data_IF_921100643461
#
_entry.id   IF_921100643461
#
_cell.length_a   1.000
_cell.length_b   1.000
_cell.length_c   1.000
_cell.angle_alpha   90.00
_cell.angle_beta   90.00
_cell.angle_gamma   90.00
#
_symmetry.space_group_name_H-M   'P 1'
#
loop_
_entity.id
_entity.type
_entity.pdbx_description
1 polymer ?
#
# COMPACT_ATOMS: atom_id res chain seq x y z
N UNK A 1 -23.60 0.23 -27.43
CA UNK A 1 -23.67 1.62 -27.16
C UNK A 1 -22.55 1.26 -25.92
N UNK A 2 -21.55 1.83 -25.63
CA UNK A 2 -20.50 2.09 -24.86
C UNK A 2 -21.02 2.77 -23.68
N UNK A 3 -21.02 1.82 -22.90
CA UNK A 3 -21.15 2.10 -21.32
C UNK A 3 -19.55 2.80 -20.59
N UNK A 4 -19.77 4.01 -20.73
CA UNK A 4 -18.71 5.16 -20.40
C UNK A 4 -18.27 4.25 -18.77
N UNK A 5 -17.12 3.80 -18.81
CA UNK A 5 -16.93 3.61 -17.49
C UNK A 5 -16.92 4.62 -16.56
N UNK A 6 -18.05 4.33 -15.17
CA UNK A 6 -18.08 5.12 -14.18
C UNK A 6 -16.67 4.98 -13.78
N UNK A 7 -16.15 6.24 -14.05
CA UNK A 7 -14.87 7.19 -13.56
C UNK A 7 -15.20 6.64 -11.59
N UNK A 8 -14.26 5.35 -11.60
CA UNK A 8 -14.64 4.94 -9.82
C UNK A 8 -13.77 6.33 -9.05
N UNK A 9 -14.48 6.88 -8.04
CA UNK A 9 -13.87 8.44 -7.23
C UNK A 9 -12.37 7.40 -6.53
N UNK A 10 -11.49 7.94 -6.62
CA UNK A 10 -10.64 7.53 -5.75
C UNK A 10 -10.72 6.93 -4.61
N UNK A 11 -9.95 6.19 -3.56
CA UNK A 11 -10.12 5.98 -2.16
C UNK A 11 -9.73 7.60 -1.59
N UNK A 12 -8.50 8.23 -2.22
CA UNK A 12 -8.10 9.60 -1.54
C UNK A 12 -8.77 10.61 -1.82
N UNK A 13 -9.43 10.61 -2.96
CA UNK A 13 -10.69 11.91 -3.19
C UNK A 13 -12.07 11.77 -2.37
N UNK A 14 -12.31 10.66 -2.21
CA UNK A 14 -13.34 10.08 -1.14
C UNK A 14 -12.96 10.57 0.16
N UNK A 15 -11.39 10.55 0.75
CA UNK A 15 -10.82 10.57 1.94
C UNK A 15 -10.81 12.09 2.10
N UNK A 16 -10.46 12.73 1.04
CA UNK A 16 -10.33 14.56 1.17
C UNK A 16 -11.96 15.15 1.12
N UNK A 17 -12.70 14.58 0.47
CA UNK A 17 -14.40 15.08 0.50
C UNK A 17 -14.83 14.81 2.33
N UNK A 18 -14.58 13.60 2.58
CA UNK A 18 -14.58 13.77 4.28
C UNK A 18 -14.14 14.03 4.89
N UNK A 19 -13.15 14.54 5.00
CA UNK A 19 -11.96 15.61 5.36
C UNK A 19 -12.94 16.99 5.72
N UNK A 20 -12.83 17.62 3.66
CA UNK A 20 -13.73 18.27 3.74
C UNK A 20 -14.90 19.09 3.93
N UNK A 21 -15.70 18.31 4.55
CA UNK A 21 -17.12 18.27 5.10
C UNK A 21 -17.47 18.45 6.62
N UNK A 22 -15.91 17.77 7.05
CA UNK A 22 -16.27 17.58 8.29
C UNK A 22 -16.03 19.27 9.20
N UNK A 23 -16.86 19.47 10.48
CA UNK A 23 -17.00 20.85 10.87
C UNK A 23 -16.46 20.85 12.19
N UNK A 24 -15.06 21.48 11.99
CA UNK A 24 -14.13 21.31 13.44
C UNK A 24 -12.82 20.58 13.38
N UNK A 25 -12.11 20.53 14.39
CA UNK A 25 -10.62 19.79 14.44
C UNK A 25 -11.38 18.48 14.23
N UNK A 26 -10.29 17.99 13.16
CA UNK A 26 -10.06 16.47 13.13
C UNK A 26 -9.06 16.14 14.63
N UNK A 27 -9.50 15.10 14.96
CA UNK A 27 -9.53 14.64 15.98
C UNK A 27 -8.70 13.10 15.55
N UNK A 28 -7.58 12.60 16.19
CA UNK A 28 -7.51 10.49 16.21
C UNK A 28 -8.56 9.99 15.76
N UNK A 29 -9.53 10.30 16.35
CA UNK A 29 -10.66 9.09 16.21
C UNK A 29 -11.51 8.99 14.90
N UNK A 30 -11.53 10.74 14.14
CA UNK A 30 -12.07 10.68 13.06
C UNK A 30 -10.90 10.34 11.84
N UNK A 31 -9.96 10.30 12.52
CA UNK A 31 -8.36 10.25 11.42
C UNK A 31 -8.56 8.21 11.40
N UNK A 32 -9.10 7.72 12.45
CA UNK A 32 -8.71 6.45 12.75
C UNK A 32 -10.28 5.83 11.69
N UNK A 33 -11.28 6.34 12.42
CA UNK A 33 -12.50 6.18 11.24
C UNK A 33 -12.35 6.36 10.14
N UNK A 34 -12.37 7.84 9.34
CA UNK A 34 -12.12 7.57 7.84
C UNK A 34 -11.14 6.46 7.23
N UNK A 35 -9.88 6.33 7.46
CA UNK A 35 -8.91 5.39 7.39
C UNK A 35 -9.58 3.59 6.93
N UNK A 36 -10.37 3.74 8.27
CA UNK A 36 -11.10 2.14 7.92
C UNK A 36 -11.81 1.97 6.96
N UNK A 37 -13.40 3.28 7.51
CA UNK A 37 -14.29 3.16 6.48
C UNK A 37 -13.72 3.02 4.90
N UNK A 38 -12.70 3.98 4.29
CA UNK A 38 -12.27 3.93 2.78
C UNK A 38 -11.38 2.67 3.02
N UNK A 39 -10.12 2.53 3.45
CA UNK A 39 -9.27 1.75 3.34
C UNK A 39 -9.10 0.52 3.85
N UNK A 40 -9.84 0.41 4.93
CA UNK A 40 -10.12 -0.97 5.82
C UNK A 40 -8.82 -1.07 6.64
N UNK A 41 -7.97 -0.06 6.68
CA UNK A 41 -6.74 -0.17 7.79
C UNK A 41 -7.20 0.41 9.32
N UNK A 42 -7.78 -0.71 10.14
CA UNK A 42 -7.48 -0.28 11.47
C UNK A 42 -5.89 0.04 12.29
N UNK A 43 -5.78 1.51 11.96
CA UNK A 43 -4.58 2.47 12.64
C UNK A 43 -4.27 1.87 13.99
N UNK A 44 -5.11 1.61 15.00
CA UNK A 44 -5.45 1.45 16.42
C UNK A 44 -4.66 0.32 16.39
N UNK A 45 -4.38 -0.98 15.62
CA UNK A 45 -3.73 -2.21 15.77
C UNK A 45 -1.79 -1.97 15.05
N UNK A 46 -1.86 -1.13 13.84
CA UNK A 46 -0.45 -0.67 13.94
C UNK A 46 0.67 -0.43 14.19
N UNK A 47 1.48 -0.82 14.66
CA UNK A 47 2.39 -0.63 15.07
C UNK A 47 3.08 0.44 14.87
N UNK A 48 3.56 1.82 16.14
CA UNK A 48 4.19 3.28 15.08
C UNK A 48 5.25 2.98 14.97
N UNK A 49 6.12 3.63 14.34
CA UNK A 49 7.17 3.16 13.56
C UNK A 49 8.10 4.55 13.98
N UNK A 50 7.74 5.67 14.74
CA UNK A 50 8.68 6.68 15.50
C UNK A 50 8.86 6.28 16.91
N UNK A 51 10.44 6.01 17.17
CA UNK A 51 11.32 5.91 18.01
C UNK A 51 10.88 6.54 19.46
N UNK A 52 10.12 7.52 19.42
CA UNK A 52 9.47 8.30 20.89
C UNK A 52 8.63 7.28 21.36
N UNK A 53 7.85 6.91 20.02
CA UNK A 53 6.43 6.17 20.28
C UNK A 53 7.00 4.60 20.78
N UNK A 54 7.86 4.13 20.45
CA UNK A 54 8.28 2.76 20.51
C UNK A 54 8.84 2.43 22.19
N UNK A 55 9.52 3.65 22.48
CA UNK A 55 9.56 3.61 23.98
C UNK A 55 8.41 3.85 24.87
N UNK A 56 7.57 4.69 24.48
CA UNK A 56 6.52 4.77 24.92
C UNK A 56 5.59 3.44 25.16
N UNK A 57 5.61 2.66 23.98
CA UNK A 57 5.17 1.17 23.91
C UNK A 57 5.79 0.42 24.53
N UNK A 58 6.65 0.09 25.19
CA UNK A 58 7.29 -0.41 25.97
C UNK A 58 6.75 -0.56 27.52
N UNK A 59 6.49 0.81 27.44
CA UNK A 59 6.18 1.30 29.12
C UNK A 59 4.80 1.55 29.19
N UNK A 60 3.98 1.44 28.51
CA UNK A 60 2.58 1.58 28.64
C UNK A 60 1.64 0.40 28.09
N UNK A 61 0.74 0.06 28.79
CA UNK A 61 0.10 -1.00 28.19
C UNK A 61 -1.75 -0.43 27.69
N UNK A 62 -1.74 0.84 27.25
CA UNK A 62 -2.82 1.24 26.34
C UNK A 62 -2.74 1.00 24.82
N UNK A 63 -4.47 0.44 24.72
CA UNK A 63 -5.01 0.63 23.32
C UNK A 63 -4.83 2.07 22.45
N UNK A 64 -4.01 2.90 22.86
CA UNK A 64 -4.17 4.31 22.58
C UNK A 64 -2.94 4.95 22.08
N UNK A 65 -2.22 4.16 22.15
CA UNK A 65 -0.25 5.03 21.35
C UNK A 65 -0.43 5.41 20.04
N UNK A 66 -1.54 4.43 18.99
CA UNK A 66 -1.38 4.99 17.66
C UNK A 66 -2.37 6.48 17.64
N UNK A 67 -3.29 6.45 18.60
CA UNK A 67 -4.12 7.87 18.90
C UNK A 67 -3.55 8.84 19.35
N UNK A 68 -2.69 8.67 20.43
CA UNK A 68 -1.52 9.85 21.07
C UNK A 68 -0.93 10.02 20.01
N UNK A 69 -0.27 9.46 19.42
CA UNK A 69 0.66 9.59 17.94
C UNK A 69 0.21 10.48 17.33
N UNK A 70 -1.38 10.13 16.88
CA UNK A 70 -2.01 11.27 16.00
C UNK A 70 -2.34 12.48 15.98
N UNK A 71 -3.33 12.50 17.59
CA UNK A 71 -3.05 13.85 18.28
C UNK A 71 -1.98 14.67 18.43
N UNK A 72 -0.68 13.86 18.54
CA UNK A 72 0.45 14.91 19.04
C UNK A 72 0.86 15.73 18.03
N UNK A 73 0.80 14.21 16.33
CA UNK A 73 1.06 15.11 15.46
C UNK A 73 0.38 16.34 14.69
N UNK A 74 -1.07 15.63 14.98
CA UNK A 74 -2.17 16.60 14.77
C UNK A 74 -2.15 17.79 14.86
N UNK A 75 -1.27 18.19 16.03
CA UNK A 75 -1.21 19.58 17.35
C UNK A 75 0.12 20.56 16.65
N UNK A 76 0.74 20.21 15.80
CA UNK A 76 1.59 20.50 15.23
C UNK A 76 1.32 21.58 14.08
N UNK A 77 -0.22 21.11 13.69
CA UNK A 77 -0.64 21.57 12.37
C UNK A 77 -1.42 22.53 12.44
N UNK A 78 -2.03 23.54 11.70
CA UNK A 78 -2.69 24.99 11.92
C UNK A 78 -4.56 24.57 12.49
N UNK A 79 -5.20 25.31 11.92
CA UNK A 79 -6.66 25.28 12.62
C UNK A 79 -7.36 23.98 11.54
N UNK A 80 -6.72 24.00 10.15
CA UNK A 80 -7.21 23.13 9.40
C UNK A 80 -6.14 22.68 8.83
N UNK A 81 -6.08 21.45 8.81
CA UNK A 81 -5.24 19.93 8.10
C UNK A 81 -6.08 19.22 7.05
N UNK A 82 -5.16 19.39 5.92
CA UNK A 82 -5.47 18.60 4.73
C UNK A 82 -5.57 17.15 4.53
N UNK A 83 -6.11 17.03 3.63
CA UNK A 83 -6.01 15.38 3.35
C UNK A 83 -4.57 14.72 2.92
N UNK A 84 -4.06 15.61 2.24
CA UNK A 84 -2.67 15.44 2.11
C UNK A 84 -1.85 14.91 3.01
N UNK A 85 -2.15 16.05 4.07
CA UNK A 85 -1.31 16.06 5.31
C UNK A 85 -1.55 14.91 6.12
N UNK A 86 -2.97 14.99 6.52
CA UNK A 86 -2.91 13.80 7.15
C UNK A 86 -2.81 12.22 6.25
N UNK A 87 -2.76 11.87 5.26
CA UNK A 87 -2.03 11.08 4.57
C UNK A 87 -0.68 10.94 4.79
N UNK A 88 0.30 12.15 4.58
CA UNK A 88 1.86 12.16 4.98
C UNK A 88 1.74 11.83 7.01
N UNK A 89 1.17 11.84 7.18
CA UNK A 89 1.21 11.80 8.80
C UNK A 89 0.80 10.44 9.04
N UNK A 90 -0.05 9.68 8.64
CA UNK A 90 0.11 8.59 8.64
C UNK A 90 1.03 7.74 8.20
N UNK A 91 1.64 8.01 6.87
CA UNK A 91 2.51 7.39 6.65
C UNK A 91 4.04 7.74 7.47
N UNK A 92 4.25 8.68 7.72
CA UNK A 92 5.37 9.34 9.12
C UNK A 92 4.89 7.73 10.19
N UNK A 93 3.76 8.11 10.72
CA UNK A 93 3.45 7.56 11.80
C UNK A 93 3.71 5.96 11.40
N UNK A 94 3.21 5.17 10.73
CA UNK A 94 2.96 4.07 10.33
C UNK A 94 3.45 2.94 9.25
N UNK A 95 4.07 3.76 8.55
CA UNK A 95 4.84 3.52 7.12
C UNK A 95 3.34 2.73 6.14
N UNK A 96 2.24 3.85 6.34
CA UNK A 96 1.32 3.42 5.19
C UNK A 96 1.18 4.35 3.93
N UNK A 97 1.50 4.61 2.85
CA UNK A 97 1.14 4.99 1.83
C UNK A 97 -0.20 5.24 1.06
N UNK A 98 -1.43 6.05 2.25
CA UNK A 98 -2.36 5.54 1.69
C UNK A 98 -2.28 6.29 0.03
N UNK A 99 -1.86 7.25 -0.55
CA UNK A 99 -1.39 7.57 -2.10
C UNK A 99 -0.80 6.62 -2.79
N UNK A 100 -0.39 6.23 -2.36
CA UNK A 100 0.35 5.06 -3.37
C UNK A 100 -1.14 3.96 -3.22
N UNK A 101 -1.39 3.36 -2.40
CA UNK A 101 -2.22 2.19 -2.34
C UNK A 101 -3.62 2.97 -3.20
N UNK A 102 -4.18 4.15 -2.77
CA UNK A 102 -5.13 4.52 -3.68
C UNK A 102 -4.78 4.65 -5.51
N UNK A 103 -3.38 4.74 -5.85
CA UNK A 103 -2.79 4.63 -7.11
C UNK A 103 -3.04 3.20 -7.65
N UNK A 104 -3.12 2.11 -6.69
CA UNK A 104 -2.86 0.68 -7.27
C UNK A 104 -4.47 0.07 -7.23
N UNK A 105 -5.51 1.35 -7.45
CA UNK A 105 -6.57 0.42 -7.54
C UNK A 105 -7.36 0.59 -9.41
N UNK A 106 -7.60 -0.31 -9.65
CA UNK A 106 -7.76 -0.77 -11.10
C UNK A 106 -6.23 -1.24 -11.96
N UNK A 107 -5.03 -0.73 -11.08
CA UNK A 107 -3.98 -0.75 -12.07
C UNK A 107 -4.06 -2.57 -12.03
N UNK A 108 -4.61 -3.10 -11.57
CA UNK A 108 -4.53 -4.87 -12.04
C UNK A 108 -2.98 -5.53 -11.42
N UNK A 109 -3.18 -4.71 -9.86
CA UNK A 109 -1.83 -5.67 -8.95
C UNK A 109 -2.82 -5.61 -7.48
N UNK A 110 -2.36 -6.58 -7.05
CA UNK A 110 -3.01 -7.38 -5.85
C UNK A 110 -1.24 -6.78 -4.78
N UNK A 111 -2.05 -6.23 -3.81
CA UNK A 111 -1.05 -6.21 -2.75
C UNK A 111 -1.17 -6.72 -1.62
N UNK A 112 -0.45 -7.78 -0.82
CA UNK A 112 -0.04 -8.29 0.40
C UNK A 112 1.29 -7.46 0.92
N UNK A 113 0.71 -6.57 2.17
CA UNK A 113 1.54 -6.66 2.84
C UNK A 113 1.33 -6.41 4.69
N UNK A 114 2.33 -6.63 5.28
CA UNK A 114 2.17 -6.64 6.78
C UNK A 114 1.05 -7.36 7.49
N UNK A 115 0.89 -8.86 6.68
CA UNK A 115 0.16 -9.87 7.24
C UNK A 115 -1.70 -9.55 6.82
N UNK A 116 -1.73 -8.56 5.81
CA UNK A 116 -2.82 -8.55 5.16
C UNK A 116 -3.20 -7.66 3.52
N UNK A 117 -3.90 -8.41 3.01
CA UNK A 117 -4.40 -7.26 1.46
C UNK A 117 -4.64 -5.98 1.66
N UNK A 118 -3.50 -4.95 1.06
CA UNK A 118 -3.77 -3.85 1.09
C UNK A 118 -4.75 -3.18 -0.16
N UNK A 119 -4.59 -4.24 -1.13
CA UNK A 119 -5.10 -4.29 -2.25
C UNK A 119 -5.33 -5.56 -3.01
N UNK A 120 -6.76 -5.55 -4.00
CA UNK A 120 -6.76 -6.98 -3.82
C UNK A 120 -8.58 -6.98 -5.05
N UNK A 121 -8.03 -7.59 -5.96
CA UNK A 121 -9.43 -7.43 -7.05
C UNK A 121 -9.40 -9.04 -7.41
N UNK A 122 -10.76 -9.35 -7.76
CA UNK A 122 -10.92 -10.37 -8.57
C UNK A 122 -10.32 -10.95 -9.68
N UNK A 123 -10.01 -10.02 -10.66
CA UNK A 123 -9.21 -9.53 -12.18
C UNK A 123 -7.42 -8.68 -12.33
N UNK A 124 -7.09 -9.08 -10.85
CA UNK A 124 -5.81 -8.82 -11.00
C UNK A 124 -4.89 -9.38 -11.32
N UNK A 125 -3.54 -9.15 -12.30
CA UNK A 125 -2.99 -10.37 -12.66
C UNK A 125 -1.78 -10.31 -12.29
N UNK A 126 -1.29 -10.10 -10.99
CA UNK A 126 0.36 -10.32 -10.30
C UNK A 126 -0.27 -9.68 -8.99
N UNK A 127 0.16 -10.50 -8.06
CA UNK A 127 0.70 -10.23 -6.42
C UNK A 127 2.28 -9.75 -6.44
N UNK A 128 2.09 -8.84 -5.80
CA UNK A 128 3.30 -7.94 -4.72
C UNK A 128 2.93 -8.12 -3.24
N UNK A 129 4.05 -8.94 -2.96
CA UNK A 129 3.80 -9.78 -1.57
C UNK A 129 5.11 -8.84 -1.06
N UNK A 130 4.58 -8.21 0.51
CA UNK A 130 5.95 -7.69 0.95
C UNK A 130 5.87 -8.35 2.70
N UNK A 131 7.23 -8.85 2.70
CA UNK A 131 6.85 -9.17 4.10
C UNK A 131 7.18 -7.98 5.27
N UNK A 132 7.02 -8.63 7.06
CA UNK A 132 6.52 -7.36 7.69
C UNK A 132 7.47 -5.98 8.18
N UNK A 133 8.41 -6.32 7.82
CA UNK A 133 9.62 -4.94 7.78
C UNK A 133 9.75 -4.55 6.67
N UNK A 134 9.40 -4.57 5.53
CA UNK A 134 9.47 -4.39 4.13
C UNK A 134 10.67 -4.53 3.40
N UNK A 135 11.43 -5.49 4.23
CA UNK A 135 13.08 -5.85 3.76
C UNK A 135 12.71 -6.71 2.19
N UNK A 136 11.44 -7.42 2.41
CA UNK A 136 11.78 -7.68 1.39
C UNK A 136 10.64 -7.89 0.23
N UNK A 137 10.38 -8.57 -0.85
CA UNK A 137 9.56 -8.71 -1.64
C UNK A 137 8.82 -9.88 -2.19
N UNK A 138 8.27 -10.40 -2.73
CA UNK A 138 7.80 -11.72 -3.65
C UNK A 138 6.76 -10.72 -4.84
N UNK A 139 6.91 -11.83 -5.86
CA UNK A 139 6.06 -10.96 -7.04
C UNK A 139 5.69 -12.52 -7.99
N UNK A 140 4.46 -12.67 -8.02
CA UNK A 140 3.69 -14.16 -8.68
C UNK A 140 2.62 -13.57 -9.38
N UNK A 141 2.15 -14.41 -10.49
CA UNK A 141 1.06 -14.33 -11.23
C UNK A 141 -0.33 -14.38 -10.02
N UNK A 142 -1.35 -14.15 -10.53
CA UNK A 142 -2.82 -14.54 -10.32
C UNK A 142 -3.50 -15.72 -10.75
N UNK A 143 -4.66 -16.01 -10.03
CA UNK A 143 -5.10 -17.72 -10.49
C UNK A 143 -5.85 -17.37 -12.10
N UNK A 144 -6.35 -15.65 -11.94
CA UNK A 144 -7.13 -15.05 -12.91
C UNK A 144 -6.15 -15.12 -14.21
N UNK A 145 -4.74 -14.74 -13.93
CA UNK A 145 -3.64 -14.59 -14.83
C UNK A 145 -3.46 -16.09 -15.77
N UNK A 146 -3.14 -16.68 -14.50
CA UNK A 146 -3.52 -18.41 -15.54
C UNK A 146 -4.63 -18.39 -16.45
N UNK A 147 -6.04 -18.35 -15.68
CA UNK A 147 -7.15 -18.43 -16.27
C UNK A 147 -7.21 -17.79 -17.96
N UNK A 148 -6.78 -16.53 -17.72
CA UNK A 148 -6.86 -15.93 -19.22
C UNK A 148 -5.53 -15.98 -20.19
N UNK A 149 -4.46 -16.49 -19.58
CA UNK A 149 -3.33 -16.44 -20.37
C UNK A 149 -2.93 -17.76 -20.93
N UNK A 150 -3.34 -18.89 -19.56
CA UNK A 150 -2.51 -20.11 -19.44
C UNK A 150 -1.37 -20.04 -18.88
N UNK A 151 -0.81 -18.83 -18.77
CA UNK A 151 0.87 -19.00 -17.92
C UNK A 151 0.69 -19.32 -16.66
N UNK A 152 1.39 -19.69 -16.36
CA UNK A 152 1.33 -19.95 -14.50
C UNK A 152 2.89 -18.79 -14.09
N UNK A 153 3.79 -18.71 -14.87
CA UNK A 153 4.95 -17.94 -14.62
C UNK A 153 4.28 -16.38 -15.03
N UNK A 154 5.66 -15.58 -14.58
CA UNK A 154 5.42 -14.34 -14.93
C UNK A 154 6.14 -14.49 -16.32
N UNK A 155 5.41 -13.25 -17.42
CA UNK A 155 6.02 -13.05 -18.58
C UNK A 155 7.98 -13.07 -18.62
N UNK A 156 8.01 -13.31 -19.47
CA UNK A 156 9.46 -13.35 -19.87
C UNK A 156 10.56 -11.47 -19.68
N UNK A 157 9.26 -10.92 -20.02
CA UNK A 157 9.73 -9.73 -20.20
C UNK A 157 9.57 -8.60 -18.62
N UNK A 158 9.10 -9.19 -18.14
CA UNK A 158 8.72 -8.84 -16.39
C UNK A 158 9.92 -9.70 -15.87
N UNK A 159 10.26 -11.02 -15.76
CA UNK A 159 11.53 -11.67 -15.74
C UNK A 159 12.56 -11.21 -15.46
N UNK A 160 12.92 -10.60 -16.98
CA UNK A 160 14.15 -9.87 -17.33
C UNK A 160 14.71 -8.24 -16.65
N UNK A 161 13.40 -7.58 -16.46
CA UNK A 161 13.13 -6.55 -16.13
C UNK A 161 13.25 -6.40 -14.28
N UNK A 162 12.84 -8.09 -13.56
CA UNK A 162 12.96 -7.74 -12.31
C UNK A 162 14.80 -8.55 -11.86
N UNK A 163 15.24 -9.48 -13.03
CA UNK A 163 16.17 -9.80 -12.76
C UNK A 163 17.56 -8.71 -12.71
N UNK A 164 16.78 -7.56 -13.55
CA UNK A 164 18.31 -6.25 -13.38
C UNK A 164 17.92 -5.35 -12.26
N UNK A 165 16.89 -5.62 -11.43
CA UNK A 165 16.22 -5.05 -9.83
C UNK A 165 17.31 -5.89 -9.16
N UNK A 166 17.67 -7.48 -9.22
CA UNK A 166 18.07 -8.14 -8.71
C UNK A 166 17.74 -9.05 -7.52
N UNK A 167 16.28 -9.40 -8.02
CA UNK A 167 15.63 -10.31 -7.93
C UNK A 167 16.26 -11.94 -8.57
N UNK A 168 15.54 -12.64 -7.93
CA UNK A 168 16.25 -14.24 -8.10
C UNK A 168 14.61 -14.78 -8.25
N UNK A 169 14.26 -15.72 -9.31
CA UNK A 169 13.25 -16.53 -9.58
C UNK A 169 14.06 -17.80 -8.25
N UNK A 170 12.35 -18.07 -7.70
CA UNK A 170 12.28 -19.13 -7.10
C UNK A 170 11.74 -20.08 -7.95
N UNK A 171 12.04 -21.16 -8.14
CA UNK A 171 11.52 -22.06 -9.23
C UNK A 171 10.64 -23.04 -8.66
N UNK A 172 10.50 -23.31 -7.40
CA UNK A 172 9.87 -23.88 -6.28
C UNK A 172 8.51 -23.41 -5.76
N UNK A 173 8.62 -21.90 -5.48
CA UNK A 173 7.63 -21.41 -5.69
C UNK A 173 6.63 -20.36 -6.54
N UNK A 174 7.53 -20.80 -8.08
CA UNK A 174 6.21 -19.88 -9.47
C UNK A 174 6.79 -18.18 -8.68
N UNK A 175 7.14 -17.64 -8.35
CA UNK A 175 7.66 -16.33 -7.64
C UNK A 175 8.99 -15.92 -8.27
N UNK A 176 8.88 -14.06 -7.87
CA UNK A 176 9.84 -13.91 -7.68
C UNK A 176 11.00 -13.08 -6.84
N UNK A 177 11.51 -13.16 -5.90
CA UNK A 177 12.32 -13.13 -4.44
C UNK A 177 13.21 -11.26 -4.80
N UNK A 178 13.36 -10.83 -4.12
CA UNK A 178 14.00 -10.04 -3.38
C UNK A 178 13.88 -9.71 -2.20
N UNK A 179 15.04 -9.60 -1.48
CA UNK A 179 15.57 -9.10 0.11
C UNK A 179 16.56 -7.96 -0.04
N UNK A 180 16.38 -6.96 0.57
CA UNK A 180 17.59 -5.56 0.60
C UNK A 180 18.81 -6.78 1.52
N UNK A 181 20.14 -6.68 0.81
CA UNK A 181 20.78 -7.29 1.30
C UNK A 181 21.46 -6.31 2.89
N UNK A 182 21.43 -5.28 2.79
CA UNK A 182 21.53 -4.44 4.14
C UNK A 182 20.82 -4.93 5.46
N UNK A 183 19.50 -5.73 5.23
CA UNK A 183 18.49 -6.00 5.87
C UNK A 183 17.55 -4.75 6.68
N UNK A 184 18.00 -3.97 5.97
CA UNK A 184 17.15 -2.49 6.30
C UNK A 184 15.81 -2.73 4.99
N UNK A 185 14.83 -1.95 5.72
CA UNK A 185 13.43 -1.84 4.91
C UNK A 185 13.56 -1.12 3.11
N UNK A 186 13.45 -1.57 2.41
CA UNK A 186 13.32 -1.51 0.94
C UNK A 186 13.33 0.62 0.90
N UNK A 187 13.93 1.19 -0.07
CA UNK A 187 12.88 2.73 0.24
C UNK A 187 12.27 3.05 -0.92
N UNK A 188 11.21 3.17 -0.18
CA UNK A 188 9.67 3.90 -1.49
C UNK A 188 10.10 4.05 -2.80
N UNK A 189 11.05 4.91 -3.01
CA UNK A 189 12.11 5.11 -4.60
C UNK A 189 11.87 3.63 -4.96
N UNK A 190 12.60 3.00 -4.11
CA UNK A 190 13.20 1.53 -5.10
C UNK A 190 11.89 0.73 -5.10
N UNK A 191 10.77 0.76 -4.35
CA UNK A 191 9.29 0.36 -4.56
C UNK A 191 8.72 1.06 -5.54
N UNK A 192 8.49 1.41 -5.78
CA UNK A 192 8.20 2.96 -6.72
C UNK A 192 8.69 2.07 -8.81
N UNK A 193 9.74 2.01 -8.60
CA UNK A 193 10.32 1.27 -9.68
C UNK A 193 9.83 0.31 -10.21
N UNK A 194 10.11 -0.58 -9.02
CA UNK A 194 9.33 -2.11 -8.86
C UNK A 194 7.92 -1.95 -9.71
N UNK A 195 6.87 -1.48 -8.84
CA UNK A 195 5.57 -1.02 -9.05
C UNK A 195 5.18 -0.43 -10.49
N UNK A 196 6.00 0.19 -10.66
CA UNK A 196 6.37 1.17 -12.07
C UNK A 196 6.25 -0.27 -13.20
N UNK A 197 7.68 -0.99 -13.24
CA UNK A 197 8.05 -1.66 -14.27
C UNK A 197 6.50 -3.10 -14.07
N UNK A 198 6.21 -3.42 -13.38
CA UNK A 198 4.65 -4.40 -13.42
C UNK A 198 3.47 -3.60 -13.59
N UNK A 199 3.52 -2.21 -13.48
CA UNK A 199 2.54 -1.58 -14.11
C UNK A 199 2.82 -1.22 -15.85
N UNK A 200 3.92 -1.10 -16.27
CA UNK A 200 3.81 -1.09 -17.64
C UNK A 200 4.19 -2.19 -18.52
N UNK A 201 4.60 -3.66 -17.48
CA UNK A 201 3.66 -4.93 -18.60
C UNK A 201 2.83 -4.75 -18.65
N UNK A 202 1.85 -4.48 -18.00
CA UNK A 202 0.19 -4.68 -17.86
C UNK A 202 -0.07 -4.17 -18.73
N UNK A 203 0.22 -2.61 -19.11
CA UNK A 203 0.29 -1.89 -19.85
C UNK A 203 0.35 -2.19 -21.41
N UNK A 204 1.74 -3.08 -21.28
CA UNK A 204 2.36 -3.02 -22.43
C UNK A 204 1.60 -4.41 -23.20
N UNK A 205 1.77 -5.43 -22.63
CA UNK A 205 1.37 -6.98 -22.82
C UNK A 205 -0.03 -7.09 -22.66
N UNK A 206 -0.95 -6.69 -21.30
CA UNK A 206 -2.53 -7.14 -21.14
C UNK A 206 -3.30 -6.11 -21.46
N UNK A 207 -3.30 -4.80 -22.21
CA UNK A 207 -4.36 -3.54 -21.77
C UNK A 207 -5.93 -4.26 -22.27
N UNK A 208 -5.48 -5.32 -23.12
CA UNK A 208 -7.49 -5.71 -22.84
C UNK A 208 -8.20 -7.01 -22.26
N UNK A 209 -7.20 -7.12 -21.10
CA UNK A 209 -7.57 -8.31 -20.07
C UNK A 209 -8.17 -7.55 -19.02
#
# INVERSE_FOLDING_TARGET
MLKKGLERVKKVELMDKHLDSHQGKITSTEVCNIVMSIFKFDLTTKPVLSKEWILAEAVSSTENIAKMAIDSTLSRYGEKVTGIEIRQLINQIFGINLDAISSLEGARISLFSKDQWVVQDDQDLFVVHTGLGDVDVKIFTTDYFTEQTGLEELPKTLQQSLTNFGFSCDEKAGCYYYSNPSGEAIPDAFKGQIIGTILKEIHDSYPSL
#
